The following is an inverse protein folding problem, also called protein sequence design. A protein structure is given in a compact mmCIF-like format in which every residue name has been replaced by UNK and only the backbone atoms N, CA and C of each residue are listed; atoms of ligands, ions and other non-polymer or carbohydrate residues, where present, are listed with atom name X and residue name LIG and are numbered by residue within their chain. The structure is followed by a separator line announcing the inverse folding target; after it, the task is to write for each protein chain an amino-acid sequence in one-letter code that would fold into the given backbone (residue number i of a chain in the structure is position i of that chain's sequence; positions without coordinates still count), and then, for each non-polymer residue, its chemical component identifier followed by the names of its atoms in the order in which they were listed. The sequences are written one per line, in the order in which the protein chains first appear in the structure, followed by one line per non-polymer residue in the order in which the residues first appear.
data_IF_669269710315
#
_entry.id   IF_669269710315
#
_cell.length_a   1.000
_cell.length_b   1.000
_cell.length_c   1.000
_cell.angle_alpha   90.00
_cell.angle_beta   90.00
_cell.angle_gamma   90.00
#
_symmetry.space_group_name_H-M   'P 1'
#
loop_
_entity.id
_entity.type
_entity.pdbx_description
1 polymer ?
#
# COMPACT_ATOMS: atom_id res chain seq x y z
N UNK A 1 -32.32 -18.39 -34.87
CA UNK A 1 -32.39 -17.45 -33.59
C UNK A 1 -32.93 -17.93 -31.95
N UNK A 2 -32.65 -18.97 -32.02
CA UNK A 2 -33.11 -19.79 -30.62
C UNK A 2 -31.60 -20.22 -30.02
N UNK A 3 -30.92 -20.26 -30.70
CA UNK A 3 -29.73 -20.43 -30.21
C UNK A 3 -28.36 -19.04 -29.39
N UNK A 4 -29.10 -18.00 -29.84
CA UNK A 4 -28.14 -16.84 -29.85
C UNK A 4 -28.29 -16.45 -28.23
N UNK A 5 -29.48 -17.14 -27.93
CA UNK A 5 -29.67 -16.36 -26.36
C UNK A 5 -28.92 -17.45 -25.57
N UNK A 6 -28.54 -18.35 -25.87
CA UNK A 6 -27.59 -18.88 -24.95
C UNK A 6 -26.28 -18.83 -25.34
N UNK A 7 -25.69 -18.05 -25.80
CA UNK A 7 -24.17 -17.71 -26.15
C UNK A 7 -24.48 -16.18 -24.76
N UNK A 8 -25.71 -15.75 -25.01
CA UNK A 8 -26.03 -14.46 -23.98
C UNK A 8 -26.00 -14.79 -22.42
N UNK A 9 -26.04 -15.72 -22.27
CA UNK A 9 -25.80 -15.93 -20.53
C UNK A 9 -24.18 -15.95 -20.41
N UNK A 10 -23.56 -16.85 -21.21
CA UNK A 10 -21.89 -17.13 -20.51
C UNK A 10 -21.12 -15.44 -20.98
N UNK A 11 -21.76 -14.62 -22.02
CA UNK A 11 -21.09 -13.54 -22.29
C UNK A 11 -21.56 -12.10 -20.88
N UNK A 12 -22.85 -12.51 -20.42
CA UNK A 12 -23.07 -11.64 -18.98
C UNK A 12 -22.22 -12.18 -17.67
N UNK A 13 -22.42 -13.42 -17.66
CA UNK A 13 -21.34 -13.68 -16.66
C UNK A 13 -19.92 -12.89 -16.93
N UNK A 14 -19.47 -13.44 -18.27
CA UNK A 14 -17.92 -12.72 -18.38
C UNK A 14 -17.78 -11.29 -17.86
N UNK A 15 -18.59 -10.15 -18.62
CA UNK A 15 -19.10 -9.06 -18.19
C UNK A 15 -18.96 -8.69 -17.33
N UNK A 16 -19.80 -9.28 -16.18
CA UNK A 16 -19.59 -9.04 -14.60
C UNK A 16 -18.32 -9.52 -13.88
N UNK A 17 -17.72 -10.73 -14.21
CA UNK A 17 -16.47 -11.12 -13.94
C UNK A 17 -15.34 -9.81 -14.23
N UNK A 18 -15.47 -9.26 -15.33
CA UNK A 18 -14.71 -8.09 -15.40
C UNK A 18 -14.82 -6.81 -14.65
N UNK A 19 -16.34 -6.53 -14.73
CA UNK A 19 -16.67 -5.75 -14.03
C UNK A 19 -16.58 -5.55 -12.26
N UNK A 20 -16.57 -7.00 -11.96
CA UNK A 20 -16.07 -7.15 -10.77
C UNK A 20 -14.62 -6.76 -10.33
N UNK A 21 -13.90 -7.55 -11.04
CA UNK A 21 -12.76 -7.34 -11.03
C UNK A 21 -11.68 -5.72 -11.29
N UNK A 22 -12.56 -5.00 -11.92
CA UNK A 22 -12.21 -3.48 -12.62
C UNK A 22 -12.64 -2.94 -11.20
N UNK A 23 -13.85 -3.08 -10.49
CA UNK A 23 -15.04 -2.33 -9.84
C UNK A 23 -14.28 -2.04 -8.34
N UNK A 24 -13.50 -3.44 -7.92
CA UNK A 24 -13.26 -3.97 -6.56
C UNK A 24 -11.69 -2.98 -6.04
N UNK A 25 -10.88 -2.70 -7.65
CA UNK A 25 -9.81 -2.28 -7.28
C UNK A 25 -10.29 -0.74 -6.77
N UNK A 26 -10.86 -0.11 -7.92
CA UNK A 26 -11.27 1.15 -7.25
C UNK A 26 -11.90 1.56 -6.27
N UNK A 27 -12.66 0.42 -5.46
CA UNK A 27 -13.54 0.36 -4.24
C UNK A 27 -12.34 0.30 -3.37
N UNK A 28 -11.43 -0.93 -3.21
CA UNK A 28 -10.42 -0.80 -2.15
C UNK A 28 -9.61 -0.23 -1.78
N UNK A 29 -9.00 1.19 -3.10
CA UNK A 29 -7.73 2.11 -3.01
C UNK A 29 -8.38 3.37 -3.39
N UNK A 30 -9.30 3.92 -2.45
CA UNK A 30 -9.56 5.08 -2.64
C UNK A 30 -8.25 6.05 -3.11
N UNK A 31 -8.52 6.95 -4.05
CA UNK A 31 -7.09 7.51 -5.01
C UNK A 31 -6.67 8.49 -3.63
N UNK A 32 -7.14 9.03 -2.18
CA UNK A 32 -7.08 9.70 -1.35
C UNK A 32 -5.93 9.25 -0.30
N UNK A 33 -6.28 7.33 0.05
CA UNK A 33 -5.52 6.80 0.58
C UNK A 33 -3.91 6.63 -0.21
N UNK A 34 -3.99 6.25 -1.11
CA UNK A 34 -2.44 6.19 -2.30
C UNK A 34 -1.86 7.32 -2.07
N UNK A 35 -1.96 8.74 -2.12
CA UNK A 35 -1.62 10.18 -2.04
C UNK A 35 -1.30 10.13 -0.60
N UNK A 36 -2.22 9.22 0.32
CA UNK A 36 -1.76 9.80 2.32
C UNK A 36 -0.78 9.30 2.24
N UNK A 37 -0.16 7.90 2.11
CA UNK A 37 1.16 7.11 1.95
C UNK A 37 2.32 8.03 1.91
N UNK A 38 3.16 8.30 0.31
CA UNK A 38 3.89 9.21 0.65
C UNK A 38 4.04 10.10 1.09
N UNK A 39 2.73 11.09 1.38
CA UNK A 39 2.68 12.09 2.26
C UNK A 39 3.36 11.84 3.86
N UNK A 40 2.90 10.37 4.43
CA UNK A 40 3.35 10.20 5.65
C UNK A 40 4.90 9.36 5.82
N UNK A 41 5.27 9.10 4.68
CA UNK A 41 6.97 8.74 4.59
C UNK A 41 7.47 9.92 4.69
N UNK A 42 7.43 11.51 3.52
CA UNK A 42 7.92 12.47 4.46
C UNK A 42 7.49 13.03 5.66
N UNK A 43 6.24 13.05 5.96
CA UNK A 43 6.21 13.63 7.74
C UNK A 43 6.76 12.76 8.44
N UNK A 44 7.05 11.29 8.30
CA UNK A 44 7.74 10.46 9.31
C UNK A 44 9.50 10.73 9.22
N UNK A 45 9.84 11.14 7.98
CA UNK A 45 11.12 11.35 7.58
C UNK A 45 11.49 12.64 8.53
N UNK A 46 10.75 13.20 8.36
CA UNK A 46 11.19 15.11 9.03
C UNK A 46 11.22 14.82 10.51
N UNK A 47 10.11 13.90 11.38
CA UNK A 47 10.05 13.92 12.10
C UNK A 47 11.21 13.20 13.13
N UNK A 48 11.89 12.06 12.30
CA UNK A 48 13.01 11.00 12.39
C UNK A 48 14.73 12.45 12.18
N UNK A 49 14.60 12.86 11.10
CA UNK A 49 15.49 13.90 11.30
C UNK A 49 15.91 14.87 12.61
N UNK A 50 14.46 15.17 13.15
CA UNK A 50 14.34 15.95 13.99
C UNK A 50 14.73 15.54 15.23
N UNK A 51 14.71 14.02 15.50
CA UNK A 51 14.78 13.10 16.93
C UNK A 51 13.75 13.29 17.39
N UNK A 52 12.72 13.77 17.05
CA UNK A 52 11.14 13.77 17.37
C UNK A 52 10.59 12.20 17.62
N UNK A 53 10.83 11.19 18.10
CA UNK A 53 10.73 9.85 18.49
C UNK A 53 9.16 9.85 18.81
N UNK A 54 8.80 10.56 19.36
CA UNK A 54 7.31 10.11 20.01
C UNK A 54 6.79 10.23 19.21
N UNK A 55 6.66 11.58 18.41
CA UNK A 55 6.00 11.65 17.14
C UNK A 55 6.10 10.91 16.18
N UNK A 56 7.50 10.75 15.68
CA UNK A 56 7.64 9.44 14.64
C UNK A 56 6.90 8.12 15.24
N UNK A 57 7.29 7.81 16.28
CA UNK A 57 6.26 6.73 16.79
C UNK A 57 5.01 6.56 16.47
N UNK A 58 4.56 7.52 16.77
CA UNK A 58 2.90 8.29 16.36
C UNK A 58 2.72 7.97 15.02
N UNK A 59 3.45 8.38 13.57
CA UNK A 59 3.39 8.95 12.90
C UNK A 59 3.43 7.35 11.71
N UNK A 60 4.73 6.78 12.32
CA UNK A 60 5.03 5.27 11.85
C UNK A 60 3.53 4.51 11.84
N UNK A 61 2.76 4.27 13.28
CA UNK A 61 1.80 3.89 13.67
C UNK A 61 0.50 3.74 12.49
N UNK A 62 0.51 5.39 12.36
CA UNK A 62 -0.43 6.22 11.08
C UNK A 62 -0.22 5.20 9.70
N UNK A 63 1.08 5.27 9.31
CA UNK A 63 1.72 5.02 7.99
C UNK A 63 1.72 3.49 8.21
N UNK A 64 2.16 2.19 9.34
CA UNK A 64 1.46 0.77 9.14
C UNK A 64 -0.45 0.85 9.07
N UNK A 65 -1.25 1.62 9.46
CA UNK A 65 -2.46 1.78 9.34
C UNK A 65 -3.05 1.86 7.63
N UNK A 66 -2.19 2.91 7.27
CA UNK A 66 -2.59 3.54 5.90
C UNK A 66 -1.58 2.27 4.88
N UNK A 67 -0.96 1.81 5.23
CA UNK A 67 -0.93 0.65 4.17
C UNK A 67 -1.05 -1.01 4.26
N UNK A 68 -1.87 -0.99 5.44
CA UNK A 68 -3.05 -2.34 5.53
C UNK A 68 -4.46 -1.73 5.18
N UNK A 69 -4.97 -0.86 4.98
CA UNK A 69 -5.43 0.14 4.34
C UNK A 69 -5.33 -0.36 2.46
N UNK A 70 -4.33 -0.31 1.98
CA UNK A 70 -3.91 -0.49 0.55
C UNK A 70 -3.96 -1.65 0.19
N UNK A 71 -3.59 -2.65 0.85
CA UNK A 71 -3.13 -4.13 0.77
C UNK A 71 -4.20 -4.56 0.24
N UNK A 72 -5.47 -4.62 0.44
CA UNK A 72 -6.63 -5.43 -0.38
C UNK A 72 -7.03 -4.84 -1.71
N UNK A 73 -6.64 -3.30 -1.98
CA UNK A 73 -6.61 -2.50 -3.45
C UNK A 73 -5.71 -3.80 -4.19
N UNK A 74 -4.27 -3.60 -3.99
CA UNK A 74 -3.17 -4.23 -4.93
C UNK A 74 -3.43 -5.05 -4.82
N UNK A 75 -3.24 -5.91 -3.37
CA UNK A 75 -3.03 -7.60 -3.56
C UNK A 75 -3.16 -8.36 -5.20
N UNK A 76 -4.70 -7.78 -5.77
CA UNK A 76 -5.46 -8.22 -7.06
C UNK A 76 -4.14 -8.50 -8.32
N UNK A 77 -3.26 -7.28 -8.13
CA UNK A 77 -2.54 -7.03 -8.98
C UNK A 77 -0.93 -6.99 -9.14
N UNK A 78 -0.07 -6.59 -7.96
CA UNK A 78 0.74 -7.02 -7.11
C UNK A 78 1.60 -8.22 -6.82
N UNK A 79 3.24 -7.82 -7.14
CA UNK A 79 3.41 -9.34 -6.45
C UNK A 79 3.46 -9.12 -5.02
N UNK A 80 3.43 -10.86 -5.04
CA UNK A 80 3.16 -10.80 -3.09
C UNK A 80 4.80 -10.09 -2.91
N UNK A 81 6.06 -10.41 -3.56
CA UNK A 81 6.65 -9.83 -2.87
C UNK A 81 6.93 -8.27 -2.59
N UNK A 82 6.28 -7.51 -3.66
CA UNK A 82 6.23 -6.22 -3.53
C UNK A 82 5.43 -6.16 -2.30
N UNK A 83 4.52 -6.29 -1.11
CA UNK A 83 3.20 -6.25 -0.44
C UNK A 83 4.35 -6.72 0.81
N UNK A 84 5.08 -7.85 0.79
CA UNK A 84 6.13 -8.35 2.37
C UNK A 84 7.21 -7.83 1.99
N UNK A 85 8.10 -7.01 1.20
CA UNK A 85 8.98 -6.11 1.29
C UNK A 85 8.38 -4.90 2.01
N UNK A 86 7.84 -4.12 1.76
CA UNK A 86 7.35 -2.88 2.55
C UNK A 86 6.72 -3.74 4.39
N UNK A 87 6.25 -4.41 4.37
CA UNK A 87 5.73 -5.02 5.46
C UNK A 87 7.06 -5.21 6.16
N UNK A 88 8.30 -5.70 6.64
CA UNK A 88 9.35 -6.06 6.18
C UNK A 88 9.89 -4.59 6.73
N UNK A 89 10.35 -4.06 5.73
CA UNK A 89 10.79 -2.45 5.94
C UNK A 89 9.94 -2.16 7.35
N UNK A 90 8.35 -1.90 7.16
CA UNK A 90 7.93 -1.28 7.98
C UNK A 90 8.38 -2.14 9.43
N UNK A 91 8.23 -3.29 9.71
CA UNK A 91 8.75 -4.04 10.87
C UNK A 91 10.19 -3.53 11.41
N UNK A 92 11.25 -3.24 10.62
CA UNK A 92 12.45 -2.76 10.66
C UNK A 92 12.31 -1.44 11.57
N UNK A 93 11.29 -0.72 10.49
CA UNK A 93 11.64 0.89 10.87
C UNK A 93 11.03 1.09 12.65
N UNK A 94 9.91 0.43 12.63
CA UNK A 94 9.51 0.34 14.03
C UNK A 94 10.56 -0.26 15.18
N UNK A 95 11.54 -1.13 15.05
CA UNK A 95 12.91 -1.58 15.61
C UNK A 95 14.05 -0.39 15.63
N UNK A 96 13.85 0.12 14.37
CA UNK A 96 14.97 1.53 14.23
C UNK A 96 14.08 3.24 15.18
N UNK A 97 13.17 3.19 14.85
CA UNK A 97 12.56 4.14 15.54
C UNK A 97 12.48 3.81 17.27
N UNK A 98 12.07 2.87 18.00
CA UNK A 98 12.14 2.48 19.23
C UNK A 98 13.63 2.70 19.97
N UNK A 99 14.95 2.21 18.98
CA UNK A 99 15.94 2.14 19.12
C UNK A 99 16.58 3.28 19.26
N UNK A 100 15.84 4.89 18.74
CA UNK A 100 16.10 6.02 18.25
C UNK A 100 17.70 5.79 17.52
N UNK A 101 17.34 5.10 16.74
CA UNK A 101 18.48 4.60 15.23
C UNK A 101 18.13 5.48 14.39
N UNK A 102 18.63 6.86 14.40
CA UNK A 102 18.33 7.50 13.03
C UNK A 102 18.76 7.28 10.87
N UNK A 103 20.14 6.22 11.53
CA UNK A 103 20.52 5.90 10.54
C UNK A 103 19.60 4.72 10.03
N UNK A 104 19.36 3.77 10.31
CA UNK A 104 18.88 2.66 10.71
C UNK A 104 17.38 3.05 9.63
N UNK A 105 16.64 3.78 10.41
CA UNK A 105 15.41 4.64 10.62
C UNK A 105 15.17 5.07 9.10
N UNK A 106 16.34 5.95 8.93
CA UNK A 106 16.16 6.42 7.47
C UNK A 106 16.30 5.81 5.95
N UNK A 107 17.04 4.67 6.68
CA UNK A 107 17.39 3.69 5.58
C UNK A 107 16.18 2.80 4.84
N UNK A 108 15.45 2.19 6.06
CA UNK A 108 14.46 1.38 6.20
C UNK A 108 12.96 2.29 5.12
N UNK A 109 12.69 3.70 5.87
CA UNK A 109 11.84 4.90 4.94
C UNK A 109 12.43 4.72 3.77
N UNK A 110 13.60 4.83 3.01
CA UNK A 110 14.52 5.11 1.75
C UNK A 110 13.90 3.76 1.09
N UNK A 111 14.00 2.31 1.81
CA UNK A 111 13.34 1.00 0.98
C UNK A 111 11.78 1.01 0.98
N UNK A 112 11.29 1.37 1.40
CA UNK A 112 9.92 1.55 1.86
C UNK A 112 9.43 2.68 0.42
N UNK A 113 9.58 3.52 0.43
CA UNK A 113 9.59 5.05 -0.68
C UNK A 113 9.70 4.17 -1.69
N UNK A 114 11.11 3.12 -1.78
CA UNK A 114 11.55 2.82 -3.85
C UNK A 114 10.67 1.77 -3.96
N UNK A 115 9.95 0.76 -2.48
CA UNK A 115 8.93 0.02 -2.97
C UNK A 115 7.50 0.69 -3.55
N UNK A 116 6.91 1.59 -2.75
CA UNK A 116 6.23 2.13 -3.08
C UNK A 116 5.81 2.81 -4.56
N UNK A 117 7.57 3.31 -4.88
CA UNK A 117 7.26 4.24 -6.26
C UNK A 117 7.14 2.94 -7.53
N UNK A 118 7.70 1.59 -6.96
CA UNK A 118 7.71 0.46 -7.92
C UNK A 118 5.98 0.05 -8.03
N UNK A 119 5.52 -0.26 -6.66
CA UNK A 119 4.04 -0.69 -6.94
C UNK A 119 3.58 0.54 -7.42
N UNK A 120 3.54 2.13 -7.98
CA UNK A 120 2.70 2.94 -8.20
C UNK A 120 3.03 3.05 -9.92
N UNK A 121 4.54 2.87 -9.95
CA UNK A 121 4.98 2.90 -11.28
C UNK A 121 4.37 1.94 -12.80
#
# INVERSE_FOLDING_TARGET
MKKAKWYLIPIIVLALFIAVMQGLYFYFTPQPVRENFPRQIETLKKDILASHWETASGDLNKLEQTWKKIIPGIQLHAEKDAIDNIKINLGRLNGSVKAKDQGNALSELGEINEHWNNLTN
#
